data_IF_529909241653
#
_entry.id   IF_529909241653
#
_cell.length_a   1.000
_cell.length_b   1.000
_cell.length_c   1.000
_cell.angle_alpha   90.00
_cell.angle_beta   90.00
_cell.angle_gamma   90.00
#
_symmetry.space_group_name_H-M   'P 1'
#
loop_
_entity.id
_entity.type
_entity.pdbx_description
1 polymer ?
#
# COMPACT_ATOMS: atom_id res chain seq x y z
N UNK A 1 -18.23 -3.92 7.13
CA UNK A 1 -16.96 -4.67 6.34
C UNK A 1 -16.89 -6.19 6.97
N UNK A 2 -17.83 -7.32 6.94
CA UNK A 2 -17.63 -8.20 7.14
C UNK A 2 -15.63 -8.78 7.14
N UNK A 3 -14.92 -8.80 8.17
CA UNK A 3 -14.15 -9.39 8.23
C UNK A 3 -14.00 -10.51 7.47
N UNK A 4 -12.87 -10.85 6.40
CA UNK A 4 -12.11 -11.94 5.94
C UNK A 4 -11.16 -12.39 6.62
N UNK A 5 -11.43 -13.64 7.70
CA UNK A 5 -10.19 -14.26 8.39
C UNK A 5 -9.25 -14.76 7.47
N UNK A 6 -7.66 -13.71 7.38
CA UNK A 6 -6.73 -14.23 6.28
C UNK A 6 -6.42 -15.63 7.58
N UNK A 7 -5.93 -16.73 5.90
CA UNK A 7 -5.49 -17.86 5.91
C UNK A 7 -4.19 -17.42 5.72
N UNK A 8 -3.53 -18.60 6.74
CA UNK A 8 -1.81 -18.25 6.57
C UNK A 8 -1.68 -19.05 5.23
N UNK A 9 -0.91 -18.63 4.17
CA UNK A 9 -0.72 -19.86 3.24
C UNK A 9 0.37 -20.96 4.02
N UNK A 10 -0.15 -21.93 3.29
CA UNK A 10 0.81 -23.09 3.07
C UNK A 10 2.56 -23.25 2.98
N UNK A 11 2.46 -22.65 1.52
CA UNK A 11 3.15 -22.38 0.43
C UNK A 11 3.90 -21.44 1.19
N UNK A 12 5.74 -21.07 1.79
CA UNK A 12 6.62 -20.22 1.64
C UNK A 12 6.51 -19.20 0.30
N UNK A 13 6.09 -18.19 0.15
CA UNK A 13 6.83 -17.38 -0.79
C UNK A 13 8.12 -17.63 -1.18
N UNK A 14 8.21 -17.12 -2.25
CA UNK A 14 9.56 -17.25 -3.18
C UNK A 14 10.30 -16.02 -2.42
N UNK A 15 12.04 -16.51 -2.44
CA UNK A 15 12.68 -15.41 -1.20
C UNK A 15 12.93 -14.13 -2.19
N UNK A 16 12.98 -14.71 -3.28
CA UNK A 16 13.10 -13.49 -4.56
C UNK A 16 12.12 -12.08 -4.20
N UNK A 17 10.97 -12.78 -4.23
CA UNK A 17 9.50 -12.47 -3.82
C UNK A 17 9.36 -10.99 -2.56
N UNK A 18 9.95 -11.60 -1.27
CA UNK A 18 10.22 -10.92 0.12
C UNK A 18 11.43 -10.15 -0.37
N UNK A 19 12.32 -10.45 -0.70
CA UNK A 19 14.09 -9.51 -1.24
C UNK A 19 13.48 -8.36 -2.15
N UNK A 20 12.58 -8.44 -3.15
CA UNK A 20 11.74 -7.55 -3.64
C UNK A 20 11.18 -6.48 -3.11
N UNK A 21 10.32 -7.22 -2.15
CA UNK A 21 9.24 -5.98 -0.93
C UNK A 21 10.33 -5.21 -0.33
N UNK A 22 11.58 -5.82 0.13
CA UNK A 22 12.09 -4.97 1.23
C UNK A 22 13.24 -4.17 0.92
N UNK A 23 13.53 -4.34 -0.69
CA UNK A 23 14.54 -3.81 -1.26
C UNK A 23 13.55 -2.17 -1.51
N UNK A 24 12.71 -2.17 -1.37
CA UNK A 24 11.49 -0.99 -1.67
C UNK A 24 11.99 0.20 -0.30
N UNK A 25 11.71 -0.60 0.77
CA UNK A 25 12.03 0.08 2.17
C UNK A 25 12.53 1.09 2.00
N UNK A 26 12.15 2.28 2.48
CA UNK A 26 12.79 3.44 3.25
C UNK A 26 13.10 4.43 1.62
N UNK A 27 12.56 3.77 0.77
CA UNK A 27 12.58 4.78 -0.87
C UNK A 27 11.15 5.24 -0.75
N UNK A 28 11.67 6.28 -2.05
CA UNK A 28 10.22 6.97 -2.22
C UNK A 28 9.59 6.05 -3.21
N UNK A 29 9.96 4.78 -3.83
CA UNK A 29 9.63 3.64 -4.79
C UNK A 29 9.42 2.04 -3.89
N UNK A 30 8.81 2.61 -2.55
CA UNK A 30 8.40 1.62 -2.16
C UNK A 30 7.34 0.67 -2.67
N UNK A 31 6.55 1.38 -3.33
CA UNK A 31 5.21 1.07 -4.65
C UNK A 31 6.09 0.10 -5.82
N UNK A 32 7.07 0.35 -6.45
CA UNK A 32 7.44 -0.41 -7.20
C UNK A 32 8.12 -1.52 -7.27
N UNK A 33 8.54 -1.59 -5.93
CA UNK A 33 9.00 -2.92 -5.69
C UNK A 33 8.03 -3.97 -4.89
N UNK A 34 7.21 -3.68 -4.71
CA UNK A 34 6.05 -4.36 -4.43
C UNK A 34 5.01 -4.63 -5.65
N UNK A 35 4.91 -3.80 -6.49
CA UNK A 35 4.10 -4.31 -8.01
C UNK A 35 5.34 -5.29 -8.67
N UNK A 36 6.08 -5.12 -8.92
CA UNK A 36 7.11 -5.64 -9.73
C UNK A 36 7.05 -7.25 -8.86
N UNK A 37 7.25 -7.04 -7.46
CA UNK A 37 7.59 -8.03 -6.73
C UNK A 37 6.46 -9.06 -6.63
N UNK A 38 5.30 -8.61 -6.68
CA UNK A 38 3.68 -9.65 -6.80
C UNK A 38 3.49 -9.56 -7.66
N UNK A 39 3.73 -9.28 -8.82
CA UNK A 39 3.19 -9.04 -10.24
C UNK A 39 3.35 -10.59 -10.79
N UNK A 40 4.77 -11.52 -10.17
CA UNK A 40 4.88 -12.80 -10.09
C UNK A 40 4.37 -13.86 -9.54
N UNK A 41 3.24 -13.48 -8.73
CA UNK A 41 2.07 -14.38 -7.99
C UNK A 41 0.41 -14.17 -8.19
N UNK A 42 0.84 -11.93 -8.70
CA UNK A 42 -0.80 -12.31 -8.38
C UNK A 42 -0.94 -11.25 -9.74
N UNK A 43 -2.40 -10.45 -10.89
CA UNK A 43 -2.53 -9.91 -11.78
C UNK A 43 -2.24 -8.86 -11.33
N UNK A 44 -1.50 -8.19 -10.59
CA UNK A 44 -1.06 -6.83 -10.23
C UNK A 44 -0.88 -5.63 -11.11
N UNK A 45 -1.75 -4.55 -11.33
CA UNK A 45 -1.27 -3.43 -12.42
C UNK A 45 -1.14 -2.03 -12.05
N UNK A 46 -1.29 -2.53 -10.30
CA UNK A 46 -1.27 -1.20 -9.72
C UNK A 46 -0.96 -1.23 -8.24
N UNK A 47 -0.07 -0.47 -7.39
CA UNK A 47 0.54 -0.09 -6.11
C UNK A 47 0.27 0.89 -5.60
N UNK A 48 -0.44 1.30 -4.78
CA UNK A 48 -0.60 2.54 -3.82
C UNK A 48 0.02 2.17 -2.76
N UNK A 49 0.42 2.61 -1.79
CA UNK A 49 1.43 2.54 -0.60
C UNK A 49 0.57 3.72 0.14
N UNK A 50 0.00 3.59 1.49
CA UNK A 50 -0.74 4.88 2.29
C UNK A 50 -0.27 4.73 3.59
N UNK A 51 0.16 5.65 3.98
CA UNK A 51 0.47 5.99 5.48
C UNK A 51 -0.98 6.59 6.12
N UNK A 52 -1.07 5.97 7.86
CA UNK A 52 -2.03 6.89 8.97
C UNK A 52 -0.73 8.02 9.59
N UNK A 53 -1.34 8.48 9.07
CA UNK A 53 0.07 10.17 9.85
C UNK A 53 -0.76 10.09 11.42
N UNK A 54 0.07 10.52 12.26
CA UNK A 54 -0.28 10.60 13.88
C UNK A 54 -1.53 11.74 13.84
N UNK A 55 -1.90 12.63 12.83
CA UNK A 55 -2.99 13.16 13.13
C UNK A 55 -4.30 12.55 12.75
N UNK A 56 -4.08 11.15 12.23
CA UNK A 56 -5.34 10.45 11.54
C UNK A 56 -5.45 10.64 10.52
N UNK A 57 -4.93 11.63 9.49
CA UNK A 57 -4.76 11.53 8.00
C UNK A 57 -4.32 10.15 7.58
N UNK A 58 -5.05 10.12 6.13
CA UNK A 58 -3.95 8.80 5.37
C UNK A 58 -3.29 9.69 4.06
N UNK A 59 -2.21 9.38 3.96
CA UNK A 59 -1.76 10.35 3.11
C UNK A 59 -0.63 9.18 2.14
N UNK A 60 -0.57 9.41 0.66
CA UNK A 60 -0.10 8.62 -0.39
C UNK A 60 1.47 8.79 0.13
N UNK A 61 2.04 7.62 0.19
CA UNK A 61 3.80 7.54 0.59
C UNK A 61 4.23 7.06 -0.94
N UNK A 62 3.77 6.44 -2.12
CA UNK A 62 4.33 5.52 -3.37
C UNK A 62 3.27 5.22 -3.65
N UNK A 63 3.15 5.31 -5.28
CA UNK A 63 2.42 4.65 -6.29
C UNK A 63 3.16 3.78 -7.18
N UNK A 64 2.41 2.94 -8.09
CA UNK A 64 3.38 2.70 -8.89
C UNK A 64 1.95 2.00 -9.94
N UNK A 65 2.76 1.61 -10.98
CA UNK A 65 1.84 1.46 -12.31
C UNK A 65 2.48 0.64 -13.69
N UNK A 66 1.64 -0.12 -14.07
CA UNK A 66 2.02 -0.81 -15.57
C UNK A 66 1.44 -0.13 -16.44
N UNK A 67 0.76 0.68 -16.52
CA UNK A 67 0.30 1.50 -17.51
C UNK A 67 0.82 2.70 -17.76
N UNK A 68 1.68 2.94 -17.05
CA UNK A 68 2.56 4.57 -17.12
C UNK A 68 2.09 5.47 -15.72
N UNK A 69 2.22 6.92 -16.25
CA UNK A 69 1.39 8.07 -15.29
C UNK A 69 0.60 8.38 -14.87
N UNK A 70 -0.58 8.08 -15.83
CA UNK A 70 -1.70 8.19 -15.55
C UNK A 70 -2.36 7.33 -14.47
N UNK A 71 -2.29 6.44 -13.67
CA UNK A 71 -2.29 5.79 -12.28
C UNK A 71 -1.72 6.94 -11.22
N UNK A 72 -0.68 7.43 -11.22
CA UNK A 72 0.14 7.97 -10.25
C UNK A 72 -0.56 9.85 -10.44
N UNK A 73 -1.08 10.04 -11.61
CA UNK A 73 -2.24 11.22 -11.40
C UNK A 73 -3.91 10.59 -10.44
N UNK A 74 -3.98 9.62 -10.24
CA UNK A 74 -4.75 8.90 -10.04
C UNK A 74 -4.85 9.20 -8.38
N UNK A 75 -3.88 8.48 -7.93
CA UNK A 75 -3.61 8.82 -6.90
C UNK A 75 -3.59 9.83 -6.25
N UNK A 76 -3.37 11.05 -6.61
CA UNK A 76 -2.88 12.56 -6.21
C UNK A 76 -4.09 13.17 -6.25
N UNK A 77 -5.01 12.62 -7.42
CA UNK A 77 -6.66 13.36 -7.17
C UNK A 77 -7.37 12.28 -6.08
N UNK A 78 -7.12 11.35 -5.63
CA UNK A 78 -7.72 10.65 -4.72
C UNK A 78 -7.71 11.05 -3.66
N UNK A 79 -6.81 11.94 -3.20
CA UNK A 79 -6.49 12.52 -1.56
C UNK A 79 -6.88 13.92 -1.82
N UNK A 80 -6.94 14.23 -2.73
CA UNK A 80 -7.36 15.79 -3.08
C UNK A 80 -8.71 16.30 -3.06
N UNK A 81 -9.68 14.96 -3.70
CA UNK A 81 -10.92 14.78 -3.72
C UNK A 81 -11.93 14.07 -2.46
N UNK A 82 -10.86 14.15 -1.32
CA UNK A 82 -10.96 13.28 -0.26
C UNK A 82 -12.12 12.02 -0.44
N UNK A 83 -11.62 11.17 -1.36
CA UNK A 83 -12.07 9.95 -1.89
C UNK A 83 -11.78 8.79 -0.30
N UNK A 84 -10.33 9.13 0.26
CA UNK A 84 -10.31 8.83 1.46
C UNK A 84 -11.09 8.45 2.16
N UNK A 85 -11.96 9.14 2.57
CA UNK A 85 -13.37 9.43 3.46
C UNK A 85 -14.60 8.58 2.52
N UNK A 86 -14.62 8.03 1.42
CA UNK A 86 -15.80 6.91 1.42
C UNK A 86 -15.08 5.96 1.06
N UNK A 87 -13.79 5.22 0.95
CA UNK A 87 -13.24 4.34 0.72
C UNK A 87 -14.01 3.02 2.11
N UNK A 88 -13.74 2.08 1.96
CA UNK A 88 -13.95 1.69 3.31
C UNK A 88 -13.05 0.90 4.07
N UNK A 89 -12.12 0.41 2.66
CA UNK A 89 -11.00 0.26 3.43
C UNK A 89 -9.66 1.70 4.07
N UNK A 90 -9.80 2.61 3.63
CA UNK A 90 -9.42 3.62 4.15
C UNK A 90 -9.79 4.34 5.38
N UNK A 91 -11.83 4.24 5.31
CA UNK A 91 -11.89 4.75 6.54
C UNK A 91 -12.10 3.32 7.83
N UNK A 92 -11.30 2.39 7.35
CA UNK A 92 -11.74 1.40 8.30
C UNK A 92 -9.89 1.21 8.90
N UNK A 93 -8.88 1.99 8.07
CA UNK A 93 -7.82 1.87 8.06
C UNK A 93 -7.68 3.61 9.21
N UNK A 94 -8.46 4.33 9.11
CA UNK A 94 -8.32 5.61 9.64
C UNK A 94 -8.83 5.72 11.15
N UNK A 95 -9.67 4.54 11.00
CA UNK A 95 -10.25 3.92 12.65
C UNK A 95 -9.69 3.32 13.87
N UNK A 96 -8.37 2.61 13.36
CA UNK A 96 -7.16 1.77 13.67
C UNK A 96 -6.46 2.44 14.72
N UNK A 97 -6.53 2.38 15.79
CA UNK A 97 -5.85 2.65 17.04
C UNK A 97 -4.08 3.65 16.55
N UNK A 98 -3.97 4.53 16.76
CA UNK A 98 -2.33 5.08 15.88
C UNK A 98 -1.26 4.66 16.51
N UNK A 99 -0.18 3.99 15.91
CA UNK A 99 0.92 3.74 16.70
C UNK A 99 1.30 4.33 17.56
N UNK A 100 2.47 3.83 18.40
CA UNK A 100 2.63 4.48 20.21
C UNK A 100 3.92 5.11 19.53
N UNK A 101 4.49 4.53 18.33
CA UNK A 101 5.48 4.86 17.84
C UNK A 101 5.48 5.25 16.73
N UNK A 102 6.37 6.12 15.84
CA UNK A 102 6.39 5.97 14.23
C UNK A 102 7.08 4.67 14.16
N UNK A 103 6.56 4.04 13.22
CA UNK A 103 7.26 3.18 12.13
C UNK A 103 8.65 3.89 11.22
N UNK A 104 9.70 3.94 11.37
CA UNK A 104 10.45 4.63 11.33
C UNK A 104 11.10 3.73 9.40
N UNK A 105 10.65 3.20 9.60
CA UNK A 105 11.07 1.76 8.04
C UNK A 105 10.00 2.41 6.51
N UNK A 106 9.56 3.40 7.11
CA UNK A 106 8.21 3.97 5.80
C UNK A 106 8.94 5.08 5.41
#
# INVERSE_FOLDING_TARGET
MKRRRIRFAADALDASVAVGIVAGIGTPHLADGFLAAMQRVLPLTFCTVFALGANGRVVTVSTASNYGDAALQTAGRYIENRFDLLDPNMVWLSARALPKQPQLWL
#
